data_IF_429233913224
#
_entry.id   IF_429233913224
#
_cell.length_a   1.000
_cell.length_b   1.000
_cell.length_c   1.000
_cell.angle_alpha   90.00
_cell.angle_beta   90.00
_cell.angle_gamma   90.00
#
_symmetry.space_group_name_H-M   'P 1'
#
loop_
_entity.id
_entity.type
_entity.pdbx_description
1 polymer ?
#
# COMPACT_ATOMS: atom_id res chain seq x y z
N UNK A 1 -36.99 -6.64 34.54
CA UNK A 1 -36.48 -7.20 34.22
C UNK A 1 -36.56 -7.64 32.81
N UNK A 2 -38.21 -7.89 31.98
CA UNK A 2 -38.16 -8.25 30.93
C UNK A 2 -37.70 -7.06 29.89
N UNK A 3 -38.48 -6.14 30.03
CA UNK A 3 -37.71 -4.81 28.76
C UNK A 3 -36.45 -4.72 28.80
N UNK A 4 -35.42 -4.65 29.91
CA UNK A 4 -34.13 -4.54 29.27
C UNK A 4 -33.38 -5.71 28.69
N UNK A 5 -34.21 -6.87 28.56
CA UNK A 5 -33.32 -8.24 27.98
C UNK A 5 -34.01 -7.82 26.78
N UNK A 6 -34.79 -7.55 26.66
CA UNK A 6 -35.58 -7.37 24.99
C UNK A 6 -34.90 -6.14 24.30
N UNK A 7 -34.47 -4.84 25.30
CA UNK A 7 -33.68 -3.72 24.50
C UNK A 7 -32.24 -4.47 24.04
N UNK A 8 -31.56 -5.34 25.09
CA UNK A 8 -30.44 -5.96 24.98
C UNK A 8 -30.58 -7.11 23.34
N UNK A 9 -31.16 -7.76 23.57
CA UNK A 9 -31.68 -8.24 22.60
C UNK A 9 -31.37 -7.84 21.35
N UNK A 10 -32.24 -6.02 20.71
CA UNK A 10 -32.80 -5.65 19.76
C UNK A 10 -30.81 -4.82 19.37
N UNK A 11 -30.42 -4.29 20.31
CA UNK A 11 -29.03 -3.76 20.36
C UNK A 11 -28.02 -5.18 20.25
N UNK A 12 -28.18 -6.16 20.42
CA UNK A 12 -27.36 -7.56 19.84
C UNK A 12 -27.41 -7.63 18.55
N UNK A 13 -28.95 -7.75 18.22
CA UNK A 13 -29.28 -7.97 16.64
C UNK A 13 -28.90 -7.32 15.74
N UNK A 14 -28.88 -5.68 16.08
CA UNK A 14 -28.15 -4.84 15.09
C UNK A 14 -26.58 -4.71 14.71
N UNK A 15 -25.43 -5.13 15.82
CA UNK A 15 -24.38 -5.29 15.71
C UNK A 15 -24.06 -6.85 14.45
N UNK A 16 -24.88 -7.25 14.54
CA UNK A 16 -24.48 -8.60 13.49
C UNK A 16 -24.83 -8.36 12.13
N UNK A 17 -25.66 -7.71 11.87
CA UNK A 17 -25.85 -7.09 10.52
C UNK A 17 -24.65 -6.16 9.49
N UNK A 18 -23.41 -5.76 10.12
CA UNK A 18 -22.34 -5.56 8.95
C UNK A 18 -21.59 -6.33 8.69
N UNK A 19 -22.13 -7.16 8.12
CA UNK A 19 -21.55 -8.30 7.38
C UNK A 19 -22.08 -8.13 6.30
N UNK A 20 -21.20 -6.83 5.08
CA UNK A 20 -21.49 -6.06 4.14
C UNK A 20 -20.76 -7.34 3.28
N UNK A 21 -21.02 -7.18 1.63
CA UNK A 21 -20.93 -8.37 0.84
C UNK A 21 -19.41 -8.28 0.95
N UNK A 22 -19.15 -9.73 1.59
CA UNK A 22 -18.12 -10.30 1.47
C UNK A 22 -17.59 -10.75 -0.06
N UNK A 23 -17.03 -10.08 -1.05
CA UNK A 23 -16.73 -10.57 -2.27
C UNK A 23 -17.45 -9.55 -3.59
N UNK A 24 -17.12 -8.61 -3.23
CA UNK A 24 -17.59 -7.57 -4.73
C UNK A 24 -16.59 -7.83 -5.48
N UNK A 25 -16.78 -8.72 -6.70
CA UNK A 25 -15.71 -9.00 -7.83
C UNK A 25 -14.21 -9.17 -7.98
N UNK A 26 -14.00 -10.04 -8.46
CA UNK A 26 -12.45 -9.90 -8.32
C UNK A 26 -11.92 -8.85 -9.89
N UNK A 27 -12.54 -7.58 -9.68
CA UNK A 27 -11.88 -6.46 -10.46
C UNK A 27 -10.02 -5.96 -9.88
N UNK A 28 -9.44 -6.69 -10.98
CA UNK A 28 -8.27 -5.92 -10.24
C UNK A 28 -7.37 -6.58 -9.59
N UNK A 29 -6.38 -7.51 -9.82
CA UNK A 29 -5.58 -8.19 -8.45
C UNK A 29 -4.99 -7.56 -7.87
N UNK A 30 -4.33 -6.81 -8.33
CA UNK A 30 -3.31 -5.74 -7.53
C UNK A 30 -3.83 -4.83 -6.47
N UNK A 31 -3.01 -5.39 -5.68
CA UNK A 31 -3.78 -4.27 -4.11
C UNK A 31 -3.71 -3.08 -4.35
N UNK A 32 -4.72 -2.65 -4.16
CA UNK A 32 -5.09 -1.01 -4.20
C UNK A 32 -5.42 -0.57 -2.40
N UNK A 33 -5.45 0.72 -2.46
CA UNK A 33 -6.12 1.82 -1.31
C UNK A 33 -7.06 0.57 -0.40
N UNK A 34 -7.94 0.20 -1.05
CA UNK A 34 -9.01 -0.55 0.29
C UNK A 34 -8.65 -2.04 -0.56
N UNK A 35 -7.98 -2.51 -0.46
CA UNK A 35 -7.59 -3.80 0.43
C UNK A 35 -6.32 -3.46 0.89
N UNK A 36 -5.56 -2.38 0.65
CA UNK A 36 -4.50 -2.14 1.98
C UNK A 36 -5.26 -1.56 3.42
N UNK A 37 -6.02 -0.76 3.34
CA UNK A 37 -6.83 -0.12 4.43
C UNK A 37 -7.39 -1.40 5.26
N UNK A 38 -7.89 -2.37 5.06
CA UNK A 38 -8.20 -3.20 5.09
C UNK A 38 -7.62 -4.53 5.88
N UNK A 39 -6.24 -4.57 5.34
CA UNK A 39 -5.23 -5.34 5.55
C UNK A 39 -4.75 -5.74 6.49
N UNK A 40 -4.45 -6.75 7.81
CA UNK A 40 -3.91 -6.64 8.76
C UNK A 40 -2.32 -5.99 8.56
N UNK A 41 -1.69 -5.60 9.77
CA UNK A 41 -0.43 -5.40 9.99
C UNK A 41 0.44 -6.52 9.23
N UNK A 42 0.25 -7.68 9.12
CA UNK A 42 1.00 -8.94 8.89
C UNK A 42 0.81 -9.11 7.64
N UNK A 43 -0.12 -8.96 6.94
CA UNK A 43 -0.40 -8.73 5.99
C UNK A 43 0.48 -7.99 5.05
N UNK A 44 0.29 -6.31 5.37
CA UNK A 44 0.94 -5.56 4.89
C UNK A 44 2.34 -5.43 4.56
N UNK A 45 3.19 -6.02 5.57
CA UNK A 45 4.26 -6.62 6.23
C UNK A 45 4.33 -7.65 4.85
N UNK A 46 4.16 -8.17 4.96
CA UNK A 46 4.17 -9.80 3.95
C UNK A 46 4.12 -9.46 2.34
N UNK A 47 3.10 -8.24 1.81
CA UNK A 47 3.24 -7.77 0.78
C UNK A 47 4.33 -6.87 0.26
N UNK A 48 5.14 -6.32 1.69
CA UNK A 48 6.12 -5.74 1.14
C UNK A 48 7.45 -6.58 0.54
N UNK A 49 7.12 -7.21 2.08
CA UNK A 49 8.82 -8.07 1.39
C UNK A 49 8.19 -9.12 0.38
N UNK A 50 7.14 -9.44 -0.26
CA UNK A 50 7.06 -10.09 -1.82
C UNK A 50 7.31 -9.45 -2.77
N UNK A 51 6.76 -7.92 -2.70
CA UNK A 51 7.38 -7.19 -3.74
C UNK A 51 9.09 -6.81 -4.15
N UNK A 52 9.07 -6.49 -2.58
CA UNK A 52 11.04 -6.17 -2.31
C UNK A 52 11.66 -7.41 -3.02
N UNK A 53 11.64 -9.14 -2.75
CA UNK A 53 11.81 -9.85 -3.03
C UNK A 53 12.15 -10.58 -4.66
N UNK A 54 10.71 -10.03 -5.32
CA UNK A 54 10.51 -10.17 -6.69
C UNK A 54 11.09 -8.96 -6.97
N UNK A 55 11.51 -7.93 -6.89
CA UNK A 55 11.91 -6.85 -7.45
C UNK A 55 14.00 -6.88 -7.45
N UNK A 56 14.07 -7.48 -6.47
CA UNK A 56 15.49 -7.56 -6.05
C UNK A 56 15.50 -9.10 -7.28
N UNK A 57 15.05 -10.28 -7.10
CA UNK A 57 15.40 -11.30 -7.84
C UNK A 57 15.68 -10.79 -8.96
N UNK A 58 14.31 -9.97 -10.10
CA UNK A 58 14.71 -9.59 -11.21
C UNK A 58 16.18 -8.23 -11.64
N UNK A 59 16.45 -7.72 -10.03
CA UNK A 59 17.90 -6.96 -10.37
C UNK A 59 19.17 -8.34 -10.91
N UNK A 60 18.92 -8.96 -9.63
CA UNK A 60 20.45 -10.04 -9.34
C UNK A 60 20.36 -10.89 -10.42
N UNK A 61 18.85 -11.28 -10.83
CA UNK A 61 18.89 -12.15 -12.10
C UNK A 61 19.13 -11.49 -13.42
N UNK A 62 20.05 -10.31 -13.65
CA UNK A 62 20.55 -9.55 -14.49
C UNK A 62 19.71 -9.42 -15.68
N UNK A 63 18.23 -9.69 -15.34
CA UNK A 63 17.35 -9.55 -16.50
C UNK A 63 16.60 -8.11 -16.30
N UNK A 64 16.96 -7.02 -15.66
CA UNK A 64 16.33 -5.65 -15.49
C UNK A 64 17.76 -5.11 -16.40
N UNK A 65 16.90 -4.21 -16.83
CA UNK A 65 17.31 -3.05 -17.81
C UNK A 65 17.93 -2.33 -16.90
N UNK A 66 19.41 -1.26 -17.07
CA UNK A 66 19.50 -0.11 -16.51
C UNK A 66 18.25 0.83 -16.49
N UNK A 67 17.63 1.53 -15.18
CA UNK A 67 16.26 2.21 -15.48
C UNK A 67 15.28 1.62 -14.99
N UNK A 68 15.20 -0.23 -14.89
CA UNK A 68 13.82 -0.34 -14.62
C UNK A 68 13.56 -0.29 -13.09
N UNK A 69 11.80 -0.50 -13.44
CA UNK A 69 11.10 -0.30 -12.13
C UNK A 69 11.68 -0.69 -11.04
N UNK A 70 11.90 -2.18 -11.32
CA UNK A 70 12.54 -3.25 -10.18
C UNK A 70 13.94 -2.77 -9.63
N UNK A 71 14.93 -1.40 -9.98
CA UNK A 71 15.85 -1.18 -9.91
C UNK A 71 15.47 -0.03 -8.85
N UNK A 72 14.70 0.95 -9.07
CA UNK A 72 14.24 2.11 -8.39
C UNK A 72 13.03 1.24 -6.82
N UNK A 73 12.56 0.26 -7.00
CA UNK A 73 11.92 -0.53 -5.95
C UNK A 73 12.86 -0.67 -5.33
N UNK A 74 14.20 -1.65 -5.25
CA UNK A 74 14.95 -2.20 -4.72
C UNK A 74 15.91 -1.08 -3.84
N UNK A 75 15.54 0.07 -4.68
CA UNK A 75 16.88 1.17 -4.06
C UNK A 75 15.69 1.60 -2.85
N UNK A 76 14.79 2.13 -3.02
CA UNK A 76 13.73 3.08 -2.30
C UNK A 76 13.19 1.62 -1.21
N UNK A 77 12.88 0.76 -1.34
CA UNK A 77 12.81 -0.27 -0.38
C UNK A 77 13.92 -1.05 0.70
N UNK A 78 15.21 -0.63 0.46
CA UNK A 78 16.34 -0.86 0.86
C UNK A 78 16.83 0.07 1.85
N UNK A 79 16.34 1.58 1.70
CA UNK A 79 16.58 2.99 2.46
C UNK A 79 15.68 2.72 3.55
N UNK A 80 14.45 2.28 3.91
CA UNK A 80 13.71 2.32 5.20
C UNK A 80 13.39 0.70 5.49
N UNK A 81 12.84 0.89 6.77
CA UNK A 81 12.13 -0.27 7.20
C UNK A 81 11.16 -0.82 6.33
N UNK A 82 10.65 -1.73 6.52
CA UNK A 82 9.37 -2.17 6.42
C UNK A 82 8.53 -1.47 7.22
N UNK A 83 8.28 -1.22 8.07
CA UNK A 83 7.44 -0.28 8.89
C UNK A 83 7.19 0.80 8.56
N UNK A 84 8.54 1.54 8.01
CA UNK A 84 8.52 2.70 7.39
C UNK A 84 7.55 3.21 5.99
N UNK A 85 7.75 2.07 4.98
CA UNK A 85 7.04 2.02 4.05
C UNK A 85 5.67 1.72 4.22
N UNK A 86 5.15 1.12 5.35
CA UNK A 86 4.05 0.67 5.80
C UNK A 86 3.18 2.15 6.43
N UNK A 87 3.75 2.92 7.47
CA UNK A 87 3.25 3.97 7.69
C UNK A 87 3.57 5.09 6.24
N UNK A 88 3.75 5.04 5.36
CA UNK A 88 4.09 5.68 4.77
C UNK A 88 2.81 5.56 3.71
N UNK A 89 2.83 4.55 2.89
CA UNK A 89 1.86 3.77 2.61
C UNK A 89 0.22 4.10 2.95
N UNK A 90 0.44 4.10 4.49
CA UNK A 90 -1.32 4.79 4.74
C UNK A 90 -1.04 5.76 5.31
N UNK A 91 -0.25 7.02 5.62
CA UNK A 91 -0.54 7.91 5.59
C UNK A 91 -0.60 8.49 3.81
N UNK A 92 -0.50 8.02 2.94
CA UNK A 92 -0.74 8.36 1.37
C UNK A 92 -2.10 8.17 1.37
N UNK A 93 -2.77 6.81 1.75
CA UNK A 93 -4.19 6.79 1.12
C UNK A 93 -4.97 7.27 2.28
N UNK A 94 -4.48 7.91 3.66
CA UNK A 94 -5.31 8.84 4.68
C UNK A 94 -4.98 10.43 4.20
N UNK A 95 -4.24 10.76 3.54
CA UNK A 95 -4.31 11.86 3.27
C UNK A 95 -5.02 12.32 1.63
N UNK A 96 -4.90 11.32 0.54
CA UNK A 96 -5.32 11.36 -0.90
C UNK A 96 -6.28 10.38 -0.77
N UNK A 97 -7.88 10.39 -0.22
CA UNK A 97 -8.93 9.38 -0.45
C UNK A 97 -9.03 9.33 -2.25
N UNK A 98 -9.42 10.34 -2.84
CA UNK A 98 -9.66 10.41 -4.08
C UNK A 98 -8.77 8.90 -4.73
N UNK A 99 -7.46 8.74 -4.43
CA UNK A 99 -6.50 8.05 -4.82
C UNK A 99 -6.64 6.75 -4.48
N UNK A 100 -7.55 6.37 -3.91
CA UNK A 100 -8.05 5.15 -3.12
C UNK A 100 -7.92 3.64 -4.11
N UNK A 101 -8.06 3.68 -5.64
CA UNK A 101 -7.61 3.29 -6.85
C UNK A 101 -6.30 2.99 -7.25
N UNK A 102 -5.47 4.04 -6.44
CA UNK A 102 -4.08 3.46 -6.86
C UNK A 102 -3.20 2.42 -6.44
N UNK A 103 -2.83 1.80 -6.98
CA UNK A 103 -1.98 0.20 -6.34
C UNK A 103 -0.96 0.84 -5.42
N UNK A 104 -0.63 -0.57 -4.59
CA UNK A 104 0.31 0.00 -3.35
C UNK A 104 1.93 0.49 -4.32
N UNK A 105 1.85 -1.08 -5.07
CA UNK A 105 3.16 -0.53 -5.33
C UNK A 105 3.60 0.69 -6.26
N UNK A 106 2.79 1.53 -6.82
CA UNK A 106 2.85 2.52 -7.44
C UNK A 106 2.60 3.90 -6.60
N UNK A 107 2.39 3.58 -5.22
CA UNK A 107 2.75 4.74 -3.78
C UNK A 107 4.27 4.26 -3.34
N UNK A 108 4.17 3.32 -3.07
CA UNK A 108 5.80 2.92 -2.84
C UNK A 108 6.81 3.80 -3.94
N UNK A 109 6.28 3.76 -5.10
CA UNK A 109 7.47 4.18 -6.57
C UNK A 109 7.16 6.00 -6.63
N UNK A 110 5.93 6.22 -6.28
CA UNK A 110 5.32 7.45 -7.00
C UNK A 110 5.96 8.34 -5.59
N UNK A 111 6.56 8.37 -4.53
CA UNK A 111 6.87 8.74 -3.43
C UNK A 111 8.43 8.93 -3.87
N UNK A 112 9.48 7.94 -4.31
CA UNK A 112 10.45 7.62 -5.19
C UNK A 112 10.36 9.14 -5.91
N UNK A 113 10.00 9.33 -6.91
CA UNK A 113 9.91 10.20 -7.64
C UNK A 113 9.93 11.66 -7.60
N UNK A 114 8.73 11.87 -6.44
CA UNK A 114 8.33 13.33 -6.14
C UNK A 114 9.49 13.63 -5.15
N UNK A 115 10.28 12.39 -4.41
CA UNK A 115 11.36 13.27 -3.53
C UNK A 115 12.63 13.75 -4.22
N UNK A 116 12.98 12.52 -5.57
CA UNK A 116 14.10 12.65 -6.44
C UNK A 116 13.95 13.91 -7.19
N UNK A 117 12.39 14.45 -7.88
CA UNK A 117 12.04 15.69 -8.78
C UNK A 117 12.62 16.84 -7.80
N UNK A 118 12.86 16.91 -6.31
CA UNK A 118 13.05 18.04 -5.52
C UNK A 118 14.45 17.74 -5.64
N UNK A 119 15.43 17.13 -6.10
CA UNK A 119 16.43 16.92 -5.46
C UNK A 119 17.44 17.42 -7.04
N UNK A 120 16.36 17.77 -8.40
CA UNK A 120 16.99 17.80 -9.43
C UNK A 120 16.86 19.49 -9.53
N UNK A 121 16.96 20.35 -8.66
CA UNK A 121 17.18 21.49 -8.95
C UNK A 121 18.68 22.28 -8.79
N UNK A 122 19.71 22.09 -9.39
CA UNK A 122 21.04 22.73 -9.47
C UNK A 122 22.19 21.68 -9.20
N UNK A 123 21.98 21.65 -10.77
CA UNK A 123 23.47 21.17 -11.07
C UNK A 123 23.74 20.87 -12.70
N UNK A 124 24.71 21.79 -12.99
CA UNK A 124 24.58 21.67 -15.09
C UNK A 124 24.23 23.18 -15.50
N UNK A 125 24.98 24.00 -14.83
CA UNK A 125 25.02 25.33 -16.43
C UNK A 125 26.52 25.53 -16.41
N UNK A 126 26.54 25.41 -17.85
CA UNK A 126 27.67 25.41 -18.71
C UNK A 126 28.69 24.28 -18.64
N UNK A 127 29.50 24.43 -19.81
CA UNK A 127 30.31 25.36 -20.63
C UNK A 127 29.03 26.09 -22.26
#
# INVERSE_FOLDING_TARGET
MKQGMLLLTILLALSLSLGGPAGAEEGGFLWDGNRWVQASLDGKIGYIWGVGNLADLEVTSGKAKAGAIAQALVREMKQKTVSQIVQEVDKYYQDNPAEIKTSVIEVILHRYRKEMGKGVKGEGKKP
#
